data_IF_493060171881
#
_entry.id   IF_493060171881
#
_cell.length_a   1.000
_cell.length_b   1.000
_cell.length_c   1.000
_cell.angle_alpha   90.00
_cell.angle_beta   90.00
_cell.angle_gamma   90.00
#
_symmetry.space_group_name_H-M   'P 1'
#
loop_
_entity.id
_entity.type
_entity.pdbx_description
1 polymer ?
#
# COMPACT_ATOMS: atom_id res chain seq x y z
N UNK A 1 -12.53 -7.06 -3.21
CA UNK A 1 -13.19 -6.05 -4.73
C UNK A 1 -11.86 -4.88 -4.40
N UNK A 2 -11.46 -4.20 -5.56
CA UNK A 2 -10.90 -3.48 -5.56
C UNK A 2 -11.11 -2.08 -6.06
N UNK A 3 -11.37 -1.46 -5.73
CA UNK A 3 -11.68 0.42 -6.66
C UNK A 3 -10.67 1.12 -6.85
N UNK A 4 -10.74 1.81 -8.12
CA UNK A 4 -9.66 2.40 -8.76
C UNK A 4 -10.33 3.96 -8.64
N UNK A 5 -9.49 5.30 -8.58
CA UNK A 5 -9.73 6.63 -8.39
C UNK A 5 -10.94 7.62 -9.84
N UNK A 6 -10.72 5.98 -10.61
CA UNK A 6 -11.99 6.06 -11.75
C UNK A 6 -12.90 5.16 -12.13
N UNK A 7 -13.17 4.88 -10.84
CA UNK A 7 -14.41 3.68 -10.66
C UNK A 7 -14.42 2.70 -11.25
N UNK A 8 -13.27 2.59 -12.12
CA UNK A 8 -12.87 0.73 -12.14
C UNK A 8 -12.47 -0.16 -11.00
N UNK A 9 -13.48 -1.53 -10.82
CA UNK A 9 -13.73 -2.56 -9.98
C UNK A 9 -13.04 -3.94 -10.50
N UNK A 10 -12.57 -4.46 -9.98
CA UNK A 10 -11.38 -5.79 -9.83
C UNK A 10 -11.51 -6.83 -8.91
N UNK A 11 -11.13 -7.83 -8.85
CA UNK A 11 -11.16 -8.59 -7.66
C UNK A 11 -10.34 -8.41 -7.04
N UNK A 12 -9.04 -7.59 -7.60
CA UNK A 12 -7.45 -7.19 -6.47
C UNK A 12 -7.16 -6.47 -7.12
N UNK A 13 -5.88 -5.29 -6.91
CA UNK A 13 -5.24 -4.71 -7.07
C UNK A 13 -4.48 -4.78 -8.99
N UNK A 14 -4.04 -6.04 -8.65
CA UNK A 14 -3.49 -6.22 -9.86
C UNK A 14 -4.20 -6.85 -11.31
N UNK A 15 -5.54 -6.58 -11.14
CA UNK A 15 -6.24 -6.36 -12.29
C UNK A 15 -7.22 -5.10 -12.47
N UNK A 16 -6.52 -3.90 -12.61
CA UNK A 16 -7.26 -2.41 -12.48
C UNK A 16 -7.87 -2.30 -13.81
N UNK A 17 -9.25 -2.15 -13.93
CA UNK A 17 -10.01 -1.90 -15.22
C UNK A 17 -10.49 -3.30 -16.06
N UNK A 18 -10.19 -4.32 -15.27
CA UNK A 18 -10.45 -6.05 -16.13
C UNK A 18 -11.88 -5.95 -15.83
N UNK A 19 -12.69 -5.96 -14.92
CA UNK A 19 -14.06 -6.71 -14.36
C UNK A 19 -14.89 -5.58 -15.19
N UNK A 20 -15.03 -4.30 -13.90
CA UNK A 20 -16.41 -3.31 -14.34
C UNK A 20 -16.01 -2.18 -13.77
N UNK A 21 -17.42 -0.99 -14.03
CA UNK A 21 -17.09 -0.05 -13.64
C UNK A 21 -18.32 0.71 -12.65
N UNK A 22 -18.03 1.26 -11.30
CA UNK A 22 -18.99 1.74 -10.72
C UNK A 22 -19.27 2.96 -11.55
N UNK A 23 -21.02 3.10 -11.11
CA UNK A 23 -21.29 4.45 -11.95
C UNK A 23 -22.80 4.52 -11.34
N UNK A 24 -23.36 5.62 -12.01
CA UNK A 24 -25.14 5.96 -11.37
C UNK A 24 -26.26 4.83 -11.90
N UNK A 25 -25.56 4.02 -13.10
CA UNK A 25 -26.40 2.91 -13.41
C UNK A 25 -25.76 1.48 -12.72
N UNK A 26 -25.16 1.04 -11.86
CA UNK A 26 -24.72 -0.13 -11.36
C UNK A 26 -24.49 0.16 -9.84
N UNK A 27 -24.96 -0.61 -9.21
CA UNK A 27 -24.75 -0.94 -7.67
C UNK A 27 -23.52 -1.48 -7.47
N UNK A 28 -22.67 -1.24 -6.49
CA UNK A 28 -21.64 -2.09 -5.89
C UNK A 28 -22.43 -3.76 -5.55
N UNK A 29 -23.37 -4.29 -5.32
CA UNK A 29 -23.42 -5.44 -5.49
C UNK A 29 -24.22 -6.34 -6.96
N UNK A 30 -24.78 -5.28 -7.61
CA UNK A 30 -24.82 -5.40 -9.38
C UNK A 30 -23.02 -6.40 -9.85
N UNK A 31 -22.07 -5.12 -9.07
CA UNK A 31 -20.86 -5.77 -9.81
C UNK A 31 -20.28 -7.18 -9.14
N UNK A 32 -20.71 -6.74 -7.67
CA UNK A 32 -20.37 -8.11 -6.99
C UNK A 32 -21.02 -9.56 -7.50
N UNK A 33 -22.44 -9.52 -8.05
CA UNK A 33 -23.32 -10.40 -8.15
C UNK A 33 -23.13 -10.84 -9.69
N UNK A 34 -22.33 -10.11 -10.40
CA UNK A 34 -22.26 -9.68 -12.01
C UNK A 34 -21.27 -11.20 -12.49
N UNK A 35 -21.50 -11.41 -13.54
CA UNK A 35 -20.67 -12.67 -14.74
C UNK A 35 -19.41 -12.83 -14.19
N UNK A 36 -18.70 -10.93 -14.20
CA UNK A 36 -17.55 -10.90 -14.54
C UNK A 36 -16.66 -11.41 -13.10
N UNK A 37 -17.30 -10.94 -12.19
CA UNK A 37 -16.95 -11.65 -10.72
C UNK A 37 -17.11 -12.36 -10.45
N UNK A 38 -18.27 -13.63 -10.83
CA UNK A 38 -18.31 -14.86 -10.46
C UNK A 38 -17.79 -15.40 -11.71
N UNK A 39 -17.10 -15.12 -12.72
CA UNK A 39 -16.10 -15.68 -13.14
C UNK A 39 -14.71 -16.61 -12.46
N UNK A 40 -14.28 -15.16 -11.67
CA UNK A 40 -13.25 -14.97 -11.09
C UNK A 40 -13.54 -16.12 -9.68
N UNK A 41 -14.79 -16.00 -8.97
CA UNK A 41 -14.76 -16.56 -8.21
C UNK A 41 -14.81 -18.27 -8.51
N UNK A 42 -15.49 -18.49 -9.58
CA UNK A 42 -15.89 -20.10 -10.02
C UNK A 42 -14.11 -20.81 -10.73
N UNK A 43 -13.34 -19.76 -10.97
CA UNK A 43 -12.46 -20.37 -11.33
C UNK A 43 -11.56 -20.55 -10.03
N UNK A 44 -11.29 -19.67 -9.40
CA UNK A 44 -10.09 -19.69 -8.15
C UNK A 44 -10.45 -20.58 -7.44
N UNK A 45 -12.02 -20.50 -7.00
CA UNK A 45 -12.85 -21.66 -6.18
C UNK A 45 -12.10 -23.34 -7.32
N UNK A 46 -12.37 -23.60 -8.37
CA UNK A 46 -11.98 -24.38 -9.09
C UNK A 46 -10.08 -25.16 -9.00
N UNK A 47 -9.37 -23.75 -8.52
CA UNK A 47 -8.12 -23.99 -8.31
C UNK A 47 -7.58 -23.56 -9.65
N UNK A 48 -8.07 -22.92 -10.59
CA UNK A 48 -8.04 -22.00 -11.88
C UNK A 48 -7.23 -20.70 -11.70
N UNK A 49 -6.50 -20.81 -11.88
CA UNK A 49 -5.91 -18.93 -12.35
C UNK A 49 -6.05 -18.38 -13.74
N UNK A 50 -7.02 -17.83 -13.94
CA UNK A 50 -7.24 -16.74 -15.51
C UNK A 50 -6.84 -15.59 -15.33
N UNK A 51 -6.17 -15.17 -16.87
CA UNK A 51 -5.61 -13.89 -17.01
C UNK A 51 -4.62 -13.65 -16.17
N UNK A 52 -4.68 -12.19 -15.63
CA UNK A 52 -3.62 -11.87 -14.76
C UNK A 52 -3.30 -12.79 -13.32
N UNK A 53 -3.71 -13.56 -12.63
CA UNK A 53 -4.21 -14.29 -11.47
C UNK A 53 -2.90 -15.38 -12.18
N UNK A 54 -2.66 -15.83 -13.11
CA UNK A 54 -1.28 -16.56 -13.41
C UNK A 54 -0.18 -16.30 -12.98
N UNK A 55 0.28 -14.84 -12.79
CA UNK A 55 1.38 -14.26 -11.63
C UNK A 55 1.63 -14.55 -10.68
N UNK A 56 0.56 -14.75 -10.01
CA UNK A 56 -0.02 -15.47 -8.51
C UNK A 56 0.39 -17.40 -8.75
N UNK A 57 -0.05 -17.61 -9.59
CA UNK A 57 0.09 -19.09 -9.80
C UNK A 57 1.39 -19.38 -9.95
N UNK A 58 2.50 -18.94 -10.92
CA UNK A 58 3.54 -18.55 -10.46
C UNK A 58 4.52 -18.16 -9.46
N UNK A 59 3.77 -17.29 -8.73
CA UNK A 59 4.54 -17.30 -7.54
C UNK A 59 4.30 -18.47 -6.31
N UNK A 60 3.28 -18.83 -6.31
CA UNK A 60 3.00 -20.07 -5.63
C UNK A 60 3.71 -21.05 -5.69
N UNK A 61 3.63 -21.48 -7.34
CA UNK A 61 4.39 -22.85 -7.87
C UNK A 61 5.78 -22.49 -7.43
N UNK A 62 6.36 -20.91 -7.80
CA UNK A 62 7.74 -21.22 -7.05
C UNK A 62 7.89 -20.65 -5.32
N UNK A 63 7.14 -21.17 -4.98
CA UNK A 63 7.21 -20.77 -3.49
C UNK A 63 7.61 -19.22 -2.76
N UNK A 64 7.38 -18.29 -3.71
CA UNK A 64 7.41 -16.97 -3.74
C UNK A 64 5.75 -16.15 -3.72
N UNK A 65 5.62 -15.80 -2.40
CA UNK A 65 4.11 -15.94 -2.55
C UNK A 65 3.95 -14.35 -1.39
N UNK A 66 4.49 -13.28 -2.42
CA UNK A 66 4.28 -11.60 -1.48
C UNK A 66 2.99 -11.16 -2.02
N UNK A 67 2.42 -11.57 -3.51
CA UNK A 67 1.25 -11.01 -3.43
C UNK A 67 -0.11 -12.24 -3.28
N UNK A 68 0.26 -13.86 -3.30
CA UNK A 68 -0.90 -14.29 -3.11
C UNK A 68 -1.12 -14.46 -1.48
N UNK A 69 -0.08 -14.01 -0.62
CA UNK A 69 -0.11 -13.99 0.83
C UNK A 69 -0.68 -12.76 1.10
N UNK A 70 -0.96 -11.90 0.74
CA UNK A 70 -2.19 -10.55 0.73
C UNK A 70 -3.41 -10.52 0.75
N UNK A 71 -3.57 -11.63 -0.02
CA UNK A 71 -4.63 -12.47 -0.06
C UNK A 71 -5.42 -13.68 0.12
N UNK A 72 -4.45 -14.38 0.51
CA UNK A 72 -5.26 -15.73 1.57
C UNK A 72 -5.79 -15.65 2.97
N UNK A 73 -6.27 -14.90 2.98
CA UNK A 73 -7.27 -14.74 4.43
C UNK A 73 -7.91 -14.42 4.38
N UNK A 74 -8.47 -14.13 3.12
CA UNK A 74 -9.49 -13.57 2.72
C UNK A 74 -11.01 -14.43 2.05
N UNK A 75 -11.58 -15.20 2.83
CA UNK A 75 -12.35 -15.91 1.62
C UNK A 75 -13.34 -15.74 1.67
N UNK A 76 -13.74 -15.91 0.26
CA UNK A 76 -15.08 -15.69 -0.77
C UNK A 76 -16.36 -16.96 -0.21
N UNK A 77 -16.71 -15.52 0.19
CA UNK A 77 -18.64 -15.56 0.63
C UNK A 77 -19.29 -15.11 0.01
N UNK A 78 -20.70 -15.31 0.23
CA UNK A 78 -21.79 -14.33 0.07
C UNK A 78 -21.63 -12.94 -0.45
N UNK A 79 -21.06 -12.24 0.61
CA UNK A 79 -20.13 -11.04 0.22
C UNK A 79 -18.65 -11.14 0.52
N UNK A 80 -18.20 -10.08 0.00
CA UNK A 80 -16.46 -9.66 -0.03
C UNK A 80 -15.85 -9.82 1.26
N UNK A 81 -14.91 -10.27 1.55
CA UNK A 81 -14.28 -10.31 2.56
C UNK A 81 -13.07 -8.75 3.03
N UNK A 82 -12.96 -9.01 1.91
CA UNK A 82 -11.35 -7.39 1.84
C UNK A 82 -12.26 -6.22 0.87
N UNK A 83 -12.62 -5.16 1.32
CA UNK A 83 -12.47 -4.08 0.00
C UNK A 83 -11.29 -2.89 0.21
N UNK A 84 -10.82 -3.05 -0.99
CA UNK A 84 -9.90 -1.65 -1.19
C UNK A 84 -10.43 -0.98 -2.05
N UNK A 85 -10.10 0.53 -1.52
CA UNK A 85 -10.56 1.44 -1.95
C UNK A 85 -9.47 2.40 -2.26
N UNK A 86 -9.55 3.32 -3.71
CA UNK A 86 -8.49 4.18 -4.18
C UNK A 86 -10.00 5.26 -4.59
N UNK A 87 -10.36 6.31 -3.87
CA UNK A 87 -11.73 7.12 -3.89
C UNK A 87 -11.35 8.46 -4.33
N UNK A 88 -9.93 8.35 -4.82
CA UNK A 88 -9.80 10.22 -5.45
C UNK A 88 -7.99 10.13 -5.19
N UNK A 89 -7.91 10.73 -6.30
CA UNK A 89 -6.40 11.28 -6.61
C UNK A 89 -5.99 13.00 -5.35
N UNK A 90 -7.02 12.66 -4.28
CA UNK A 90 -6.36 14.44 -3.86
C UNK A 90 -5.36 13.84 -2.78
N UNK A 91 -4.33 14.83 -2.87
CA UNK A 91 -2.62 14.25 -2.17
C UNK A 91 -1.98 15.81 -2.06
N UNK A 92 -1.61 16.01 -0.96
CA UNK A 92 -0.66 17.11 -0.79
C UNK A 92 0.59 17.02 -1.35
N UNK A 93 1.53 15.90 -1.33
CA UNK A 93 2.38 15.92 -2.10
C UNK A 93 2.05 15.22 -3.54
N UNK A 94 3.76 15.55 -3.68
CA UNK A 94 4.08 15.50 -5.36
C UNK A 94 4.84 14.78 -5.70
N UNK A 95 5.45 13.37 -5.15
CA UNK A 95 6.47 12.45 -4.99
C UNK A 95 6.73 11.86 -5.88
N UNK A 96 8.30 11.80 -6.48
CA UNK A 96 9.09 11.64 -7.78
C UNK A 96 8.55 10.51 -8.27
N UNK A 97 8.27 9.35 -7.58
CA UNK A 97 8.03 7.86 -7.58
C UNK A 97 6.60 7.86 -8.24
N UNK A 98 5.45 8.96 -7.55
CA UNK A 98 4.19 8.99 -8.09
C UNK A 98 3.37 9.13 -9.22
N UNK A 99 2.11 9.30 -9.46
CA UNK A 99 1.86 10.11 -11.06
C UNK A 99 0.59 10.81 -10.26
N UNK A 100 -0.07 11.57 -11.46
CA UNK A 100 -0.77 12.19 -11.72
C UNK A 100 -2.45 11.63 -11.28
N UNK A 101 -2.78 10.31 -12.24
CA UNK A 101 -3.17 9.60 -11.05
C UNK A 101 -3.57 9.32 -9.92
N UNK A 102 -2.96 9.45 -9.33
CA UNK A 102 -2.73 9.48 -7.35
C UNK A 102 -2.06 10.71 -6.79
N UNK A 103 -1.61 11.43 -7.31
CA UNK A 103 -1.66 12.88 -7.03
C UNK A 103 -2.64 13.90 -7.74
N UNK A 104 -3.44 14.66 -6.91
CA UNK A 104 -3.53 15.85 -8.00
C UNK A 104 -2.73 16.83 -7.92
N UNK A 105 -1.54 17.04 -6.84
CA UNK A 105 -0.85 18.41 -7.54
C UNK A 105 0.09 18.18 -8.45
N UNK A 106 0.45 16.37 -8.63
CA UNK A 106 1.19 15.81 -9.96
C UNK A 106 0.65 16.12 -11.08
N UNK A 107 -0.77 15.87 -11.08
CA UNK A 107 -1.79 15.71 -12.11
C UNK A 107 -1.85 17.20 -13.20
N UNK A 108 -2.03 18.43 -11.94
CA UNK A 108 -1.66 19.68 -12.64
C UNK A 108 -0.24 20.69 -12.83
N UNK A 109 0.61 20.35 -12.20
CA UNK A 109 1.93 20.85 -11.80
C UNK A 109 2.98 20.28 -13.13
N UNK A 110 2.98 18.55 -13.20
CA UNK A 110 3.71 18.06 -13.42
C UNK A 110 3.19 17.27 -15.09
N UNK A 111 2.46 16.94 -15.10
CA UNK A 111 1.44 16.35 -16.00
C UNK A 111 1.05 17.36 -16.97
N UNK A 112 0.18 18.45 -16.95
CA UNK A 112 -0.37 19.88 -17.11
C UNK A 112 -1.68 18.97 -17.79
N UNK A 113 -2.07 18.06 -16.57
CA UNK A 113 -3.56 17.63 -16.94
C UNK A 113 -4.49 18.30 -16.62
N UNK A 114 -5.83 18.20 -16.87
CA UNK A 114 -7.39 18.73 -15.97
C UNK A 114 -7.27 17.48 -14.79
N UNK A 115 -8.01 18.22 -13.90
CA UNK A 115 -8.15 17.65 -12.66
C UNK A 115 -9.18 16.28 -12.87
N UNK A 116 -8.82 15.86 -11.94
CA UNK A 116 -9.21 13.94 -12.16
C UNK A 116 -10.81 14.05 -11.49
N UNK A 117 -11.97 13.52 -12.09
CA UNK A 117 -13.30 14.19 -11.55
C UNK A 117 -13.08 12.42 -10.92
N UNK A 118 -13.47 12.04 -9.35
CA UNK A 118 -14.04 11.11 -9.28
C UNK A 118 -15.71 10.72 -9.34
N UNK A 119 -15.82 9.52 -9.59
CA UNK A 119 -17.15 8.94 -9.48
C UNK A 119 -17.91 8.93 -8.53
N UNK A 120 -17.46 8.61 -7.36
CA UNK A 120 -17.38 8.44 -5.85
C UNK A 120 -18.44 9.46 -5.22
N UNK A 121 -19.32 9.49 -4.51
CA UNK A 121 -20.46 10.29 -3.83
C UNK A 121 -20.91 9.58 -2.81
N UNK A 122 -22.09 10.43 -2.38
CA UNK A 122 -22.80 9.98 -1.17
C UNK A 122 -23.17 8.74 -1.09
N UNK A 123 -23.94 8.31 -2.30
CA UNK A 123 -24.74 7.43 -3.07
C UNK A 123 -23.78 6.37 -2.69
N UNK A 124 -22.43 6.12 -3.35
CA UNK A 124 -21.46 5.02 -3.12
C UNK A 124 -21.23 4.87 -1.39
N UNK A 125 -21.23 5.58 -1.06
CA UNK A 125 -21.21 5.72 1.11
C UNK A 125 -22.35 4.77 1.47
N UNK A 126 -23.23 4.91 1.19
CA UNK A 126 -24.71 4.96 1.55
C UNK A 126 -24.98 2.91 0.98
N UNK A 127 -23.91 2.67 -0.16
CA UNK A 127 -24.32 1.52 -0.95
C UNK A 127 -23.22 0.31 0.03
N UNK A 128 -21.98 0.91 0.62
CA UNK A 128 -21.20 0.14 1.52
C UNK A 128 -21.68 0.06 3.13
N UNK A 129 -23.13 0.34 3.21
CA UNK A 129 -23.53 0.11 4.74
C UNK A 129 -24.04 -1.41 4.41
N UNK A 130 -24.16 -2.09 3.46
CA UNK A 130 -25.03 -3.68 3.10
C UNK A 130 -23.42 -4.08 3.03
N UNK A 131 -22.58 -3.92 2.86
CA UNK A 131 -20.83 -4.77 2.77
C UNK A 131 -20.27 -4.72 4.01
N UNK A 132 -20.29 -3.53 4.92
CA UNK A 132 -19.61 -3.12 6.00
C UNK A 132 -19.54 -4.33 7.38
N UNK A 133 -20.99 -4.71 7.56
CA UNK A 133 -20.89 -5.74 8.52
C UNK A 133 -20.39 -7.20 8.20
N UNK A 134 -19.83 -7.55 6.62
CA UNK A 134 -19.57 -8.88 6.21
C UNK A 134 -17.94 -8.81 6.28
N UNK A 135 -17.94 -7.76 5.94
CA UNK A 135 -15.96 -7.53 5.93
C UNK A 135 -15.14 -7.87 7.07
N UNK A 136 -14.29 -8.96 6.77
CA UNK A 136 -12.86 -8.61 7.88
C UNK A 136 -11.77 -7.84 7.64
N UNK A 137 -11.60 -6.81 6.49
CA UNK A 137 -11.25 -5.88 6.71
C UNK A 137 -11.16 -4.95 5.27
N UNK A 138 -11.28 -3.50 5.71
CA UNK A 138 -11.24 -2.22 4.55
C UNK A 138 -9.54 -1.69 4.47
N UNK A 139 -8.95 -1.15 3.43
CA UNK A 139 -7.92 -0.88 2.97
C UNK A 139 -8.26 0.76 2.14
N UNK A 140 -7.70 1.40 2.47
CA UNK A 140 -7.72 2.70 1.88
C UNK A 140 -6.23 3.24 1.52
N UNK A 141 -6.31 3.34 0.11
CA UNK A 141 -5.16 3.18 -0.31
C UNK A 141 -5.16 4.87 -1.57
N UNK A 142 -4.33 5.16 -2.19
CA UNK A 142 -4.38 6.50 -3.91
C UNK A 142 -4.57 7.88 -2.53
N UNK A 143 -3.93 8.88 -3.81
CA UNK A 143 -3.92 9.95 -2.68
C UNK A 143 -3.34 10.25 -1.36
N UNK A 144 -4.06 11.15 -0.75
CA UNK A 144 -3.71 11.18 0.72
C UNK A 144 -5.35 10.19 1.32
N UNK A 145 -5.23 9.48 1.79
CA UNK A 145 -6.82 9.19 2.56
C UNK A 145 -6.90 10.27 4.16
N UNK A 146 -6.08 10.35 4.50
CA UNK A 146 -6.81 11.32 5.50
C UNK A 146 -6.96 12.63 4.98
N UNK A 147 -6.80 12.95 4.00
CA UNK A 147 -7.04 14.27 2.92
C UNK A 147 -8.41 14.52 2.28
N UNK A 148 -9.19 13.16 1.99
CA UNK A 148 -9.78 12.87 0.90
C UNK A 148 -11.79 12.65 2.17
N UNK A 149 -12.97 13.50 1.46
CA UNK A 149 -13.64 13.45 1.96
C UNK A 149 -14.57 12.36 2.37
N UNK A 150 -14.63 11.43 1.71
CA UNK A 150 -15.14 10.19 1.18
C UNK A 150 -14.83 9.29 1.87
N UNK A 151 -13.15 9.05 2.17
CA UNK A 151 -12.72 8.08 3.02
C UNK A 151 -12.85 8.20 4.63
N UNK A 152 -13.15 9.76 4.82
CA UNK A 152 -13.35 10.43 5.91
C UNK A 152 -14.94 9.46 6.29
N UNK A 153 -15.97 10.03 5.73
CA UNK A 153 -17.09 10.03 5.75
C UNK A 153 -17.69 7.92 5.96
N UNK A 154 -16.61 7.85 4.89
CA UNK A 154 -16.82 6.25 5.11
C UNK A 154 -16.43 5.83 6.26
N UNK A 155 -15.24 5.82 7.13
CA UNK A 155 -14.63 5.96 8.34
C UNK A 155 -15.87 5.96 9.14
N UNK A 156 -16.51 7.42 9.45
CA UNK A 156 -17.83 7.77 10.16
C UNK A 156 -18.99 6.67 10.16
N UNK A 157 -19.33 6.41 8.58
CA UNK A 157 -20.15 5.66 8.49
C UNK A 157 -19.65 3.99 9.45
N UNK A 158 -18.46 3.40 8.77
CA UNK A 158 -18.08 2.07 9.62
C UNK A 158 -17.89 2.47 11.29
N UNK A 159 -18.02 3.31 11.86
CA UNK A 159 -18.46 3.45 13.32
C UNK A 159 -19.18 3.59 13.75
N UNK A 160 -20.70 3.59 12.37
CA UNK A 160 -22.02 3.86 13.45
C UNK A 160 -22.25 1.81 12.90
N UNK A 161 -22.08 1.25 11.61
CA UNK A 161 -22.15 -0.30 11.28
C UNK A 161 -21.21 -1.27 11.86
N UNK A 162 -19.48 -0.95 12.51
CA UNK A 162 -18.98 -2.18 12.17
C UNK A 162 -17.99 -1.27 13.26
N UNK A 163 -17.77 -1.04 13.86
CA UNK A 163 -16.65 0.32 14.62
C UNK A 163 -15.22 -1.09 15.17
N UNK A 164 -15.56 -2.37 15.10
CA UNK A 164 -14.56 -3.38 14.94
C UNK A 164 -13.63 -3.87 14.20
N UNK A 165 -14.43 -3.67 12.63
CA UNK A 165 -13.84 -3.70 11.03
C UNK A 165 -12.52 -3.30 11.34
N UNK A 166 -11.47 -4.22 10.96
CA UNK A 166 -9.82 -3.74 10.42
C UNK A 166 -10.03 -2.69 9.54
N UNK A 167 -9.67 -1.66 9.49
CA UNK A 167 -9.17 -0.63 8.57
C UNK A 167 -8.08 -0.17 8.35
N UNK A 168 -7.52 -0.66 7.41
CA UNK A 168 -5.70 -0.07 6.87
C UNK A 168 -5.67 0.99 6.14
N UNK A 169 -5.21 1.60 6.27
CA UNK A 169 -4.64 3.11 5.90
C UNK A 169 -3.40 3.09 5.34
N UNK A 170 -3.15 3.51 4.39
CA UNK A 170 -1.27 3.86 3.56
C UNK A 170 -1.71 5.49 3.54
N UNK A 171 -1.05 5.81 4.65
CA UNK A 171 -0.52 7.63 4.79
C UNK A 171 0.47 7.97 4.25
N UNK A 172 0.91 8.93 3.81
CA UNK A 172 1.87 9.76 3.54
C UNK A 172 2.79 10.18 4.77
N UNK A 173 1.71 10.27 5.75
CA UNK A 173 2.24 10.48 7.32
C UNK A 173 2.09 12.34 7.39
N UNK A 174 1.63 13.36 6.72
CA UNK A 174 1.95 14.56 6.73
C UNK A 174 0.87 14.89 7.41
N UNK A 175 -0.54 14.22 7.48
CA UNK A 175 -1.80 14.44 7.54
C UNK A 175 -2.65 14.11 9.36
N UNK A 176 -2.69 15.12 10.17
CA UNK A 176 -2.96 15.06 11.80
C UNK A 176 -4.05 16.21 12.25
N UNK A 177 -5.19 16.04 12.44
CA UNK A 177 -5.83 16.73 12.88
C UNK A 177 -7.44 16.30 13.43
N UNK A 178 -8.16 17.40 14.05
CA UNK A 178 -9.18 16.99 14.98
C UNK A 178 -10.29 15.98 13.99
N UNK A 179 -10.34 16.00 12.77
CA UNK A 179 -10.89 15.12 12.00
C UNK A 179 -10.27 13.54 12.25
N UNK A 180 -9.29 13.54 11.71
CA UNK A 180 -8.35 12.22 12.02
C UNK A 180 -8.29 11.48 13.51
N UNK A 181 -7.98 12.30 14.54
CA UNK A 181 -8.18 12.06 15.93
C UNK A 181 -9.69 11.56 15.89
N UNK A 182 -10.56 12.02 15.35
CA UNK A 182 -11.83 11.51 16.09
C UNK A 182 -11.95 10.20 15.66
N UNK A 183 -11.50 9.92 14.22
CA UNK A 183 -11.76 8.78 13.44
C UNK A 183 -10.98 7.81 13.87
N UNK A 184 -9.77 8.30 14.64
CA UNK A 184 -8.88 7.00 15.39
C UNK A 184 -9.71 6.39 16.48
N UNK A 185 -10.18 7.58 17.28
CA UNK A 185 -10.98 7.07 18.50
C UNK A 185 -12.07 6.05 18.77
N UNK A 186 -12.65 6.61 17.28
CA UNK A 186 -13.85 5.21 16.71
C UNK A 186 -14.02 4.48 16.34
N UNK A 187 -12.69 3.86 15.88
CA UNK A 187 -12.64 2.93 14.75
C UNK A 187 -11.24 1.89 14.99
N UNK A 188 -11.30 0.81 14.36
CA UNK A 188 -9.87 -0.31 14.56
C UNK A 188 -9.36 -0.18 13.41
N UNK A 189 -8.67 1.31 13.47
CA UNK A 189 -7.31 1.89 12.67
C UNK A 189 -6.17 1.07 12.69
N UNK A 190 -5.36 0.78 11.41
CA UNK A 190 -4.13 0.00 11.47
C UNK A 190 -3.69 0.98 10.35
N UNK A 191 -2.56 1.40 10.85
CA UNK A 191 -2.10 2.69 9.86
C UNK A 191 -0.40 2.11 9.42
N UNK A 192 -0.13 2.68 8.15
CA UNK A 192 0.78 2.08 7.22
C UNK A 192 1.87 3.36 6.19
N UNK A 193 2.51 4.23 7.14
CA UNK A 193 2.90 5.40 7.16
C UNK A 193 4.19 5.15 5.87
N UNK A 194 3.82 6.05 5.16
CA UNK A 194 5.19 5.87 3.77
C UNK A 194 6.17 6.83 4.34
N UNK A 195 7.58 6.43 4.35
CA UNK A 195 9.08 7.31 4.46
C UNK A 195 10.09 6.61 3.70
N UNK A 196 10.18 6.95 2.81
CA UNK A 196 11.40 7.30 1.81
C UNK A 196 12.88 7.33 2.09
N UNK A 197 13.24 7.97 2.94
CA UNK A 197 14.59 8.58 3.48
C UNK A 197 14.51 8.67 4.80
N UNK A 198 15.40 8.66 6.03
CA UNK A 198 15.27 9.23 7.17
C UNK A 198 16.16 10.36 7.15
N UNK A 199 16.64 10.84 6.08
CA UNK A 199 17.12 11.53 6.06
C UNK A 199 16.53 13.10 5.61
N UNK A 200 16.35 13.92 6.08
CA UNK A 200 15.54 15.53 5.57
C UNK A 200 15.56 15.65 5.10
N UNK A 201 16.89 16.13 4.67
CA UNK A 201 16.95 16.77 3.23
C UNK A 201 16.45 15.84 1.96
N UNK A 202 16.75 14.52 1.49
CA UNK A 202 16.37 13.78 1.01
C UNK A 202 15.14 13.14 0.61
N UNK A 203 14.33 13.08 2.06
CA UNK A 203 13.02 13.21 2.21
C UNK A 203 12.24 13.80 1.58
N UNK A 204 12.55 15.15 1.67
CA UNK A 204 11.81 16.46 0.69
C UNK A 204 12.32 16.70 -0.51
N UNK A 205 13.74 15.66 -0.98
CA UNK A 205 13.72 15.82 -2.52
C UNK A 205 13.05 14.65 -3.11
N UNK A 206 12.57 13.43 -2.51
CA UNK A 206 11.62 12.32 -2.89
C UNK A 206 10.23 12.42 -3.30
N UNK A 207 10.04 13.12 -1.84
CA UNK A 207 8.30 13.41 -1.39
C UNK A 207 8.58 15.10 -1.47
N UNK A 208 8.50 15.58 -2.53
CA UNK A 208 8.23 17.09 -2.95
C UNK A 208 6.63 17.53 -2.04
N UNK A 209 7.02 18.44 -1.28
CA UNK A 209 6.48 19.18 -0.62
C UNK A 209 5.81 18.34 0.96
N UNK A 210 6.59 17.40 1.20
CA UNK A 210 6.69 16.62 2.64
C UNK A 210 7.74 17.38 3.33
N UNK A 211 7.99 17.76 4.74
CA UNK A 211 8.50 17.69 5.33
C UNK A 211 8.91 16.28 6.69
N UNK A 212 9.57 16.15 7.01
CA UNK A 212 10.17 14.61 7.78
C UNK A 212 9.72 15.11 8.88
N UNK A 213 10.13 15.87 9.54
CA UNK A 213 9.77 16.94 10.97
C UNK A 213 8.31 16.13 11.33
N UNK A 214 7.18 16.84 10.45
CA UNK A 214 5.92 16.71 10.10
C UNK A 214 5.23 15.26 9.87
N UNK A 215 6.06 14.47 9.51
CA UNK A 215 6.15 13.00 9.88
C UNK A 215 6.19 12.34 11.21
N UNK A 216 7.55 12.56 11.46
CA UNK A 216 7.83 12.05 12.47
C UNK A 216 6.63 12.36 14.19
N UNK A 217 6.73 13.73 13.74
CA UNK A 217 5.74 14.11 14.66
C UNK A 217 4.46 13.38 14.90
N UNK A 218 3.42 12.71 13.77
CA UNK A 218 2.60 12.63 13.61
C UNK A 218 2.66 10.77 13.84
N UNK A 219 3.79 10.34 13.61
CA UNK A 219 4.28 8.98 14.17
C UNK A 219 4.29 8.78 15.19
N UNK A 220 4.80 9.52 15.91
CA UNK A 220 4.81 9.43 17.63
C UNK A 220 3.83 9.35 18.07
N UNK A 221 2.44 10.22 17.47
CA UNK A 221 1.17 10.06 17.96
C UNK A 221 0.60 8.94 17.59
N UNK A 222 0.54 8.17 16.01
CA UNK A 222 0.05 7.39 15.66
C UNK A 222 0.55 5.50 16.58
N UNK A 223 1.85 5.85 16.89
CA UNK A 223 2.67 4.48 17.02
C UNK A 223 1.95 4.50 18.97
N UNK A 224 1.62 5.94 19.60
CA UNK A 224 0.47 5.54 20.93
C UNK A 224 -0.55 4.91 20.66
N UNK A 225 -1.13 5.68 19.60
CA UNK A 225 -2.75 5.27 19.16
C UNK A 225 -2.51 3.67 19.19
N UNK A 226 -1.79 2.97 18.49
CA UNK A 226 -1.73 1.60 17.99
C UNK A 226 -1.25 0.81 19.32
N UNK A 227 -0.27 1.17 19.85
CA UNK A 227 -0.12 0.21 20.87
C UNK A 227 0.37 -1.35 21.27
N UNK A 228 -0.26 -2.17 21.65
CA UNK A 228 0.15 -3.40 21.43
C UNK A 228 -0.96 -4.14 20.39
N UNK A 229 -1.70 -3.39 20.38
CA UNK A 229 -3.51 -4.04 19.82
C UNK A 229 -3.01 -4.18 18.42
N UNK A 230 -2.87 -2.56 17.74
CA UNK A 230 -3.11 -2.28 16.44
C UNK A 230 -1.94 -2.31 15.49
N UNK A 231 -1.82 -2.40 14.05
CA UNK A 231 -0.54 -2.75 13.13
C UNK A 231 -0.13 -1.31 13.25
N UNK A 232 1.48 -0.81 13.94
CA UNK A 232 1.42 0.25 13.06
C UNK A 232 2.87 -0.06 11.73
N UNK A 233 2.96 0.25 10.95
CA UNK A 233 3.92 -0.18 10.18
C UNK A 233 4.77 0.99 9.49
N UNK A 234 5.62 1.16 8.83
CA UNK A 234 6.23 1.64 7.76
C UNK A 234 6.73 1.12 5.95
N UNK A 235 6.20 1.70 5.27
CA UNK A 235 6.36 1.09 4.01
C UNK A 235 7.59 2.31 3.50
N UNK A 236 8.35 1.34 2.80
CA UNK A 236 9.50 2.41 2.06
C UNK A 236 9.26 1.59 0.79
N UNK A 237 9.77 2.82 -0.57
CA UNK A 237 10.07 2.53 -1.81
C UNK A 237 11.34 2.80 -1.67
N UNK A 238 12.01 1.40 -2.03
CA UNK A 238 13.77 1.58 -2.56
C UNK A 238 13.94 1.89 -3.68
N UNK A 239 14.89 2.86 -4.30
CA UNK A 239 14.55 3.83 -5.57
C UNK A 239 16.62 3.93 -5.60
N UNK A 240 17.05 3.91 -6.72
CA UNK A 240 18.14 4.80 -7.31
C UNK A 240 19.19 5.51 -6.15
N UNK A 241 18.10 6.02 -5.72
CA UNK A 241 18.26 7.67 -4.28
C UNK A 241 18.62 7.57 -3.25
N UNK A 242 17.89 6.30 -2.54
CA UNK A 242 17.57 5.85 -1.37
C UNK A 242 18.54 4.33 -0.82
N UNK A 243 18.54 3.69 -2.10
CA UNK A 243 19.14 2.13 -1.73
C UNK A 243 19.58 1.75 -0.32
N UNK A 244 20.38 3.09 -0.15
CA UNK A 244 21.90 3.04 0.99
C UNK A 244 21.17 2.61 2.41
N UNK A 245 19.86 3.44 2.43
CA UNK A 245 19.17 3.41 3.76
C UNK A 245 18.52 2.29 4.40
N UNK A 246 18.41 1.36 3.05
CA UNK A 246 17.49 0.56 3.52
C UNK A 246 17.75 -0.57 4.56
N UNK A 247 18.87 -0.71 4.95
CA UNK A 247 19.07 -1.29 6.08
C UNK A 247 18.85 -0.75 7.62
N UNK A 248 19.25 0.98 7.47
CA UNK A 248 18.70 2.06 7.90
C UNK A 248 17.41 1.53 8.59
N UNK A 249 16.55 1.16 7.51
CA UNK A 249 15.11 1.24 8.02
C UNK A 249 14.56 -0.09 8.56
N UNK A 250 15.36 -1.12 7.93
CA UNK A 250 15.43 -2.10 9.05
C UNK A 250 15.61 -1.97 10.70
N UNK A 251 16.60 -0.81 10.97
CA UNK A 251 16.64 -0.37 12.50
C UNK A 251 15.91 0.51 12.65
N UNK A 252 15.56 1.15 11.76
CA UNK A 252 14.63 1.89 13.02
C UNK A 252 13.45 1.09 12.63
N UNK A 253 12.92 0.41 12.34
CA UNK A 253 11.94 -0.35 12.59
C UNK A 253 11.77 -1.26 13.49
N UNK A 254 13.26 -2.19 13.86
CA UNK A 254 13.10 -2.92 15.03
C UNK A 254 13.35 -2.16 16.31
N UNK A 255 13.57 -0.55 15.65
CA UNK A 255 13.71 -0.24 17.51
C UNK A 255 13.00 0.73 17.95
N UNK A 256 11.91 1.03 17.14
CA UNK A 256 10.56 1.60 17.13
C UNK A 256 9.71 0.18 17.68
N UNK A 257 10.04 -1.31 16.97
CA UNK A 257 8.84 -2.27 17.54
C UNK A 257 7.41 -2.55 16.30
N UNK A 258 7.67 -2.14 15.35
CA UNK A 258 7.36 -1.53 14.23
C UNK A 258 7.55 -2.61 12.65
N UNK A 259 6.05 -3.29 12.42
CA UNK A 259 6.40 -3.81 11.00
C UNK A 259 7.38 -2.69 9.64
N UNK A 260 8.03 -3.52 8.66
CA UNK A 260 8.74 -3.02 8.19
C UNK A 260 7.98 -3.39 6.51
N UNK A 261 8.09 -2.56 5.60
CA UNK A 261 7.75 -3.01 4.00
C UNK A 261 8.30 -2.65 2.87
N UNK A 262 9.05 -3.00 2.02
CA UNK A 262 9.07 -2.87 0.74
C UNK A 262 8.66 -2.53 -0.13
N UNK A 263 8.31 -1.53 -1.16
CA UNK A 263 7.32 -1.47 -2.25
C UNK A 263 8.05 -1.51 -3.44
N UNK A 264 8.25 -2.08 -4.40
CA UNK A 264 8.74 -2.64 -5.63
C UNK A 264 8.86 -1.02 -6.71
N UNK A 265 9.29 -0.34 -6.89
CA UNK A 265 8.44 0.81 -8.29
C UNK A 265 8.72 -0.12 -9.58
N UNK A 266 7.64 0.46 -9.97
CA UNK A 266 6.96 -0.35 -11.64
C UNK A 266 7.29 0.91 -12.44
N UNK A 267 6.78 2.25 -12.13
CA UNK A 267 6.83 3.18 -12.84
C UNK A 267 6.81 4.19 -11.52
N UNK A 268 7.74 5.96 -11.85
CA UNK A 268 8.44 6.05 -13.46
C UNK A 268 9.65 4.87 -13.13
N UNK A 269 10.22 4.24 -14.45
CA UNK A 269 11.33 3.61 -14.08
C UNK A 269 12.56 4.16 -13.79
N UNK A 270 12.90 5.14 -14.12
CA UNK A 270 13.76 5.87 -14.00
C UNK A 270 14.26 5.97 -12.43
N UNK A 271 13.22 5.70 -11.83
CA UNK A 271 13.57 5.70 -10.19
C UNK A 271 13.70 4.05 -9.64
N UNK A 272 13.41 3.49 -10.68
CA UNK A 272 12.84 1.83 -10.41
C UNK A 272 15.12 1.07 -10.15
N UNK A 273 15.39 0.44 -9.12
CA UNK A 273 16.34 -0.07 -8.54
C UNK A 273 16.53 -1.26 -10.10
N UNK A 274 15.52 -2.07 -10.54
CA UNK A 274 15.81 -3.13 -11.66
C UNK A 274 16.29 -2.02 -12.65
N UNK A 275 15.54 -1.13 -13.13
CA UNK A 275 16.02 -0.63 -14.28
C UNK A 275 17.55 -0.09 -14.26
N UNK A 276 18.62 -0.19 -13.37
CA UNK A 276 19.72 0.18 -13.43
C UNK A 276 20.89 -0.80 -14.35
N UNK A 277 21.36 -0.23 -14.59
CA UNK A 277 22.93 -0.63 -15.28
C UNK A 277 23.57 -2.18 -14.48
N UNK A 278 24.17 -3.25 -15.05
CA UNK A 278 24.62 -4.39 -14.13
C UNK A 278 25.32 -4.14 -13.22
N UNK A 279 26.26 -3.43 -13.24
CA UNK A 279 26.96 -2.69 -12.71
C UNK A 279 26.73 -1.74 -11.32
N UNK A 280 25.81 -1.40 -11.54
CA UNK A 280 24.80 -0.86 -10.35
C UNK A 280 24.35 -1.28 -9.36
N UNK A 281 23.34 -2.23 -10.37
CA UNK A 281 22.84 -3.54 -9.41
C UNK A 281 23.39 -4.14 -8.55
N UNK A 282 25.09 -4.79 -9.42
CA UNK A 282 26.10 -5.37 -8.14
C UNK A 282 26.23 -4.65 -7.06
N UNK A 283 27.27 -3.29 -7.63
CA UNK A 283 26.99 -2.38 -6.73
C UNK A 283 26.22 -2.50 -5.27
N UNK A 284 24.70 -2.33 -5.49
CA UNK A 284 23.89 -2.18 -4.65
C UNK A 284 23.70 -3.42 -3.90
N UNK A 285 24.03 -4.16 -4.46
CA UNK A 285 23.13 -5.89 -4.38
C UNK A 285 24.71 -6.10 -3.30
N UNK A 286 26.03 -5.90 -3.42
CA UNK A 286 26.97 -6.74 -2.65
C UNK A 286 26.81 -5.28 -1.66
N UNK A 287 26.72 -3.91 -1.71
CA UNK A 287 26.87 -3.44 -0.79
C UNK A 287 25.36 -3.43 0.75
N UNK A 288 24.61 -3.12 0.13
CA UNK A 288 23.02 -3.95 0.90
C UNK A 288 23.44 -5.36 1.70
N UNK A 289 24.31 -6.21 0.73
CA UNK A 289 24.45 -7.67 1.33
C UNK A 289 25.59 -7.67 2.98
N UNK A 290 26.73 -7.32 2.38
CA UNK A 290 27.70 -6.71 3.74
C UNK A 290 27.08 -5.66 4.55
N UNK A 291 26.29 -4.85 4.46
CA UNK A 291 25.62 -3.27 5.47
C UNK A 291 24.02 -4.89 6.75
N UNK A 292 23.84 -5.61 5.77
CA UNK A 292 22.74 -6.93 6.17
C UNK A 292 23.22 -7.83 7.12
N UNK A 293 24.44 -8.12 6.74
CA UNK A 293 25.57 -9.36 7.01
C UNK A 293 26.05 -8.66 8.69
N UNK A 294 26.53 -7.28 8.57
CA UNK A 294 27.02 -6.54 9.56
C UNK A 294 25.82 -6.09 10.75
N UNK A 295 24.38 -5.93 10.72
CA UNK A 295 23.56 -5.73 11.26
C UNK A 295 22.83 -6.76 12.33
N UNK A 296 23.05 -7.97 11.22
CA UNK A 296 23.12 -9.39 11.86
C UNK A 296 23.63 -10.27 12.90
N UNK A 297 24.65 -9.41 12.97
CA UNK A 297 25.80 -9.68 13.90
C UNK A 297 25.49 -9.04 14.89
N UNK A 298 24.69 -7.63 14.88
CA UNK A 298 24.45 -6.88 16.58
C UNK A 298 23.74 -7.41 17.07
N UNK A 299 24.00 -7.56 18.67
CA UNK A 299 23.35 -8.05 20.13
C UNK A 299 21.90 -7.35 19.43
N UNK A 300 21.18 -8.48 19.95
CA UNK A 300 19.83 -7.68 20.15
C UNK A 300 19.16 -8.38 21.04
N UNK A 301 18.19 -7.87 21.78
CA UNK A 301 17.11 -8.10 22.68
C UNK A 301 16.55 -9.19 22.63
N UNK A 302 16.15 -10.24 23.40
CA UNK A 302 15.32 -11.19 22.94
C UNK A 302 13.95 -10.79 22.79
N UNK A 303 13.02 -11.23 22.22
CA UNK A 303 11.48 -11.01 22.00
C UNK A 303 10.95 -9.56 21.19
N UNK A 304 12.49 -8.96 20.99
CA UNK A 304 12.12 -7.59 20.12
C UNK A 304 11.97 -8.17 18.40
N UNK A 305 11.10 -7.20 17.74
CA UNK A 305 10.74 -7.72 16.28
C UNK A 305 11.81 -7.48 15.44
N UNK A 306 12.03 -8.22 14.57
CA UNK A 306 13.04 -8.34 13.93
C UNK A 306 12.86 -8.22 12.26
N UNK A 307 12.71 -7.48 12.19
CA UNK A 307 12.22 -7.27 10.06
C UNK A 307 13.30 -7.22 9.07
N UNK A 308 15.03 -8.20 9.56
CA UNK A 308 15.79 -8.25 8.82
C UNK A 308 15.42 -9.31 7.50
N UNK A 309 14.40 -10.18 7.78
CA UNK A 309 13.64 -10.61 6.52
C UNK A 309 12.94 -9.83 4.99
N UNK A 310 12.85 -8.85 5.53
CA UNK A 310 12.35 -7.72 4.42
C UNK A 310 13.33 -7.52 4.03
N UNK A 311 14.68 -7.26 4.72
CA UNK A 311 15.68 -6.77 3.54
C UNK A 311 15.87 -7.91 2.80
N UNK A 312 16.28 -8.88 3.70
CA UNK A 312 16.66 -10.25 3.05
C UNK A 312 15.92 -11.01 1.41
N UNK A 313 15.01 -10.20 1.63
CA UNK A 313 13.45 -10.63 0.59
C UNK A 313 14.31 -9.47 -0.35
N UNK A 314 14.56 -8.32 -0.16
CA UNK A 314 15.26 -7.23 -1.12
C UNK A 314 16.59 -7.64 -2.08
N UNK A 315 17.12 -7.95 -0.79
CA UNK A 315 18.88 -7.89 -1.12
C UNK A 315 18.75 -9.28 -2.07
N UNK A 316 18.23 -10.56 -1.89
CA UNK A 316 18.77 -11.62 -1.80
C UNK A 316 17.52 -12.65 -3.31
N UNK A 317 16.26 -12.06 -3.12
CA UNK A 317 15.11 -12.35 -3.90
C UNK A 317 14.76 -11.76 -4.95
N UNK A 318 15.30 -10.10 -4.87
CA UNK A 318 14.77 -9.07 -5.64
C UNK A 318 16.20 -8.14 -6.44
N UNK A 319 16.76 -7.75 -5.68
CA UNK A 319 18.02 -7.44 -6.56
C UNK A 319 19.24 -8.25 -7.16
N UNK A 320 19.15 -9.30 -6.27
CA UNK A 320 20.03 -10.57 -7.18
C UNK A 320 19.62 -10.76 -8.24
N UNK A 321 18.30 -11.29 -8.31
CA UNK A 321 17.64 -11.58 -9.52
C UNK A 321 17.75 -10.22 -10.87
N UNK A 322 17.28 -9.12 -10.51
CA UNK A 322 17.45 -8.56 -11.79
C UNK A 322 19.21 -8.46 -12.04
N UNK A 323 19.99 -8.24 -11.33
CA UNK A 323 21.12 -8.59 -11.70
C UNK A 323 21.62 -9.61 -12.27
N UNK A 324 21.42 -10.85 -12.10
CA UNK A 324 20.97 -11.97 -12.74
C UNK A 324 20.35 -11.88 -14.35
N UNK A 325 19.39 -11.26 -13.98
CA UNK A 325 18.40 -11.09 -15.91
C UNK A 325 19.20 -10.25 -16.46
N UNK A 326 19.82 -8.68 -15.99
CA UNK A 326 20.75 -8.25 -16.87
C UNK A 326 21.99 -8.82 -17.69
N UNK A 327 22.21 -9.87 -16.88
CA UNK A 327 23.46 -10.39 -17.60
C UNK A 327 23.13 -11.28 -19.05
N UNK A 328 21.76 -11.54 -19.18
CA UNK A 328 21.59 -12.22 -20.04
C UNK A 328 20.86 -11.48 -21.29
#
# INVERSE_FOLDING_TARGET
MYFTVRGNVSPCWKLPGMCDQWGADRSIMDIWKGDKFQMYRDALSACKFIGRCKECESEIENEVWPLAKAYQNYPVNEYPSLMELELSNQCNLECIMCSGELSSGIRKNRDKKPPLISPYNDSFVDQLREFVPHLTEMRFNGGEPFAQKYVLNICDMVAEVNPGLKINIATNGTVYNKRVKKILEQNNVHINVSIDSLNPQRYSEIRINGKLSDVHKNFEIWKEYCGDDKELSVMVNPMRNNWFEMIDFVKFADDHEINLWYNTILYPKEWAIWNLPSNKLKEIHEGLAERLHKYKQSPRLPGKKNNTHVAEHLVHNQIQNWFLDSLT
#
